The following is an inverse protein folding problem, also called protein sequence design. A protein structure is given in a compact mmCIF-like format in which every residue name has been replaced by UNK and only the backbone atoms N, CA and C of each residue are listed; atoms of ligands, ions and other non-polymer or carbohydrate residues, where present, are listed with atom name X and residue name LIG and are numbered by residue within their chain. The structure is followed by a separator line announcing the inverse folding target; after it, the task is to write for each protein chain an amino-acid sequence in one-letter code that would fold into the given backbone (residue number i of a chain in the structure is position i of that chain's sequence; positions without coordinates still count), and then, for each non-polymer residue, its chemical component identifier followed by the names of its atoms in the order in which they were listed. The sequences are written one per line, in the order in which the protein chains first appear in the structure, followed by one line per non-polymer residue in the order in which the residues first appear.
data_IF_629557968089
#
_entry.id   IF_629557968089
#
_cell.length_a   1.000
_cell.length_b   1.000
_cell.length_c   1.000
_cell.angle_alpha   90.00
_cell.angle_beta   90.00
_cell.angle_gamma   90.00
#
_symmetry.space_group_name_H-M   'P 1'
#
loop_
_entity.id
_entity.type
_entity.pdbx_description
1 polymer ?
#
# COMPACT_ATOMS: atom_id res chain seq x y z
N UNK A 1 49.47 -25.52 4.20
CA UNK A 1 49.06 -25.75 5.48
C UNK A 1 49.07 -24.66 5.77
N UNK A 2 49.48 -23.85 6.09
CA UNK A 2 48.72 -22.12 6.68
C UNK A 2 47.75 -21.54 6.68
N UNK A 3 47.23 -22.01 5.52
CA UNK A 3 45.97 -21.73 5.00
C UNK A 3 44.76 -22.20 5.99
N UNK A 4 45.29 -23.99 6.11
CA UNK A 4 43.90 -24.39 6.64
C UNK A 4 43.99 -24.37 8.20
N UNK A 5 44.82 -23.96 8.69
CA UNK A 5 45.27 -23.60 10.16
C UNK A 5 44.88 -22.35 10.23
N UNK A 6 44.84 -21.33 9.30
CA UNK A 6 43.90 -20.02 9.20
C UNK A 6 42.53 -19.82 8.92
N UNK A 7 41.69 -20.88 7.92
CA UNK A 7 40.88 -20.83 7.52
C UNK A 7 40.19 -21.64 8.38
N UNK A 8 40.43 -22.51 8.85
CA UNK A 8 39.15 -23.79 9.68
C UNK A 8 39.69 -22.88 11.03
N UNK A 9 38.38 -23.70 11.76
CA UNK A 9 38.12 -23.71 13.36
C UNK A 9 37.19 -24.97 13.59
N UNK A 10 36.49 -25.01 14.91
CA UNK A 10 35.74 -25.93 15.79
C UNK A 10 34.23 -25.42 15.05
N UNK A 11 34.25 -24.45 14.50
CA UNK A 11 32.71 -23.89 13.40
C UNK A 11 32.77 -24.32 12.16
N UNK A 12 33.78 -24.46 11.34
CA UNK A 12 33.55 -24.41 9.90
C UNK A 12 34.96 -25.48 9.32
N UNK A 13 34.83 -26.84 8.89
CA UNK A 13 36.09 -27.55 8.36
C UNK A 13 35.87 -27.18 7.04
N UNK A 14 35.22 -26.87 6.17
CA UNK A 14 34.85 -26.92 5.25
C UNK A 14 36.50 -26.34 4.50
N UNK A 15 37.26 -25.49 4.71
CA UNK A 15 38.40 -25.67 3.96
C UNK A 15 38.89 -26.63 3.76
N UNK A 16 39.17 -27.39 4.96
CA UNK A 16 40.06 -29.20 4.96
C UNK A 16 39.84 -30.31 3.87
N UNK A 17 37.59 -29.67 4.14
CA UNK A 17 37.29 -30.74 3.20
C UNK A 17 37.31 -30.44 1.77
N UNK A 18 37.31 -29.48 1.42
CA UNK A 18 37.65 -28.68 -0.09
C UNK A 18 39.49 -28.82 -0.74
N UNK A 19 40.09 -28.86 0.42
CA UNK A 19 41.97 -29.32 -0.22
C UNK A 19 41.73 -30.76 -0.19
N UNK A 20 40.75 -31.75 0.69
CA UNK A 20 41.15 -33.34 0.23
C UNK A 20 40.35 -33.62 -0.91
N UNK A 21 39.16 -33.29 -1.27
CA UNK A 21 37.98 -32.87 -2.71
C UNK A 21 38.96 -32.58 -3.66
N UNK A 22 39.88 -31.87 -3.70
CA UNK A 22 40.47 -30.92 -5.24
C UNK A 22 41.49 -31.85 -5.32
N UNK A 23 42.14 -32.44 -4.24
CA UNK A 23 43.69 -33.16 -4.97
C UNK A 23 43.59 -34.22 -4.67
N UNK A 24 42.09 -34.96 -4.58
CA UNK A 24 41.45 -36.33 -4.47
C UNK A 24 42.21 -37.42 -3.42
N UNK A 25 42.27 -36.58 -2.36
CA UNK A 25 43.33 -37.45 -1.13
C UNK A 25 42.77 -38.40 -0.98
N UNK A 26 42.39 -39.67 -1.25
CA UNK A 26 41.70 -40.63 -0.81
C UNK A 26 41.55 -41.06 0.91
N UNK A 27 42.91 -41.03 1.47
CA UNK A 27 43.36 -41.82 2.14
C UNK A 27 43.07 -41.04 3.75
N UNK A 28 42.76 -39.46 3.43
CA UNK A 28 42.29 -38.51 4.46
C UNK A 28 40.46 -38.30 4.49
N UNK A 29 39.84 -39.14 3.17
CA UNK A 29 38.14 -39.23 3.46
C UNK A 29 37.83 -40.09 5.13
N UNK A 30 38.03 -40.62 5.40
CA UNK A 30 37.44 -41.83 6.73
C UNK A 30 38.45 -40.77 7.53
N UNK A 31 39.36 -39.90 7.67
CA UNK A 31 40.01 -39.41 8.73
C UNK A 31 39.12 -37.66 8.75
N UNK A 32 38.84 -37.14 8.18
CA UNK A 32 37.82 -36.75 7.85
C UNK A 32 36.37 -36.54 8.46
N UNK A 33 35.84 -37.90 8.02
CA UNK A 33 34.44 -38.43 8.48
C UNK A 33 34.52 -38.62 9.99
N UNK A 34 35.75 -39.31 10.33
CA UNK A 34 35.71 -39.38 11.92
C UNK A 34 35.61 -38.35 12.50
N UNK A 35 36.87 -37.29 11.94
CA UNK A 35 36.57 -36.27 12.69
C UNK A 35 35.79 -35.17 12.77
N UNK A 36 34.49 -35.36 11.47
CA UNK A 36 33.17 -34.55 11.45
C UNK A 36 32.44 -35.15 12.28
N UNK A 37 32.09 -36.57 12.33
CA UNK A 37 31.31 -37.28 13.64
C UNK A 37 31.70 -36.79 15.31
N UNK A 38 32.89 -36.53 15.29
CA UNK A 38 33.39 -36.42 17.36
C UNK A 38 33.53 -34.87 16.89
N UNK A 39 33.33 -34.07 15.74
CA UNK A 39 32.85 -32.36 16.03
C UNK A 39 31.71 -31.97 16.03
N UNK A 40 30.77 -32.91 15.43
CA UNK A 40 29.25 -33.08 15.33
C UNK A 40 28.74 -32.93 16.60
N UNK A 41 28.92 -34.03 17.27
CA UNK A 41 29.03 -34.61 19.00
C UNK A 41 29.33 -33.54 19.90
N UNK A 42 30.66 -33.15 19.80
CA UNK A 42 30.89 -31.98 20.62
C UNK A 42 30.53 -30.55 20.30
N UNK A 43 30.08 -30.18 19.28
CA UNK A 43 29.13 -28.77 18.67
C UNK A 43 27.67 -28.89 19.33
N UNK A 44 27.15 -30.01 19.61
CA UNK A 44 25.77 -30.51 20.30
C UNK A 44 25.66 -30.31 22.05
N UNK A 45 27.43 -30.62 22.50
CA UNK A 45 27.73 -30.33 24.40
C UNK A 45 28.16 -29.15 24.34
N UNK A 46 28.79 -28.47 23.35
CA UNK A 46 29.66 -27.31 23.94
C UNK A 46 28.27 -25.91 24.33
N UNK A 47 28.58 -25.38 25.63
CA UNK A 47 27.62 -24.37 25.52
C UNK A 47 28.50 -22.97 24.98
N UNK A 48 27.64 -21.73 24.72
CA UNK A 48 28.40 -20.71 24.03
C UNK A 48 29.47 -20.14 25.48
N UNK A 49 28.45 -19.79 26.08
CA UNK A 49 29.24 -19.41 27.70
C UNK A 49 30.84 -20.12 27.78
N UNK A 50 31.24 -20.88 27.37
CA UNK A 50 32.52 -21.25 27.62
C UNK A 50 33.42 -20.43 26.23
N UNK A 51 33.07 -19.74 25.02
CA UNK A 51 33.31 -19.27 24.21
C UNK A 51 33.76 -17.75 24.28
N UNK A 52 32.83 -17.28 25.09
CA UNK A 52 32.66 -16.15 25.01
C UNK A 52 33.86 -15.33 25.16
N UNK A 53 34.49 -14.36 24.35
CA UNK A 53 35.72 -13.40 24.55
C UNK A 53 36.84 -13.98 23.88
N UNK A 54 36.88 -15.31 23.88
CA UNK A 54 37.47 -16.44 23.09
C UNK A 54 37.78 -15.73 21.63
N UNK A 55 39.38 -15.58 21.28
CA UNK A 55 39.29 -15.81 19.71
C UNK A 55 39.61 -16.70 18.67
N UNK A 56 38.43 -17.10 18.12
CA UNK A 56 38.22 -18.33 17.43
C UNK A 56 38.92 -18.34 16.06
N UNK A 57 39.42 -17.30 15.59
CA UNK A 57 40.30 -17.09 14.38
C UNK A 57 41.38 -16.38 14.65
N UNK A 58 42.74 -16.05 14.29
CA UNK A 58 43.45 -15.31 14.08
C UNK A 58 43.89 -14.40 12.83
N UNK A 59 42.58 -14.92 12.21
CA UNK A 59 42.20 -13.60 10.70
C UNK A 59 41.72 -12.46 11.30
N UNK A 60 42.45 -11.32 10.69
CA UNK A 60 41.96 -9.97 10.53
C UNK A 60 41.08 -9.49 9.76
N UNK A 61 40.03 -9.35 9.35
CA UNK A 61 38.84 -8.72 8.48
C UNK A 61 38.96 -7.01 8.63
N UNK A 62 38.78 -6.81 7.56
CA UNK A 62 37.93 -5.60 7.66
C UNK A 62 36.68 -4.67 7.71
N UNK A 63 36.73 -4.37 8.24
CA UNK A 63 35.34 -3.49 8.74
C UNK A 63 34.26 -4.00 7.27
N UNK A 64 34.47 -3.56 6.25
CA UNK A 64 34.02 -4.15 4.83
C UNK A 64 33.85 -5.61 4.77
N UNK A 65 34.85 -6.43 5.20
CA UNK A 65 34.24 -8.02 5.48
C UNK A 65 33.91 -8.48 6.26
N UNK A 66 33.05 -8.00 7.99
CA UNK A 66 32.97 -8.19 9.06
C UNK A 66 31.55 -8.38 8.53
N UNK A 67 30.45 -9.04 10.05
CA UNK A 67 29.57 -9.46 9.51
C UNK A 67 29.52 -9.60 11.41
N UNK A 68 28.48 -9.07 11.58
CA UNK A 68 28.15 -9.08 12.89
C UNK A 68 26.51 -9.09 13.40
N UNK A 69 26.44 -10.29 13.86
CA UNK A 69 25.12 -10.85 14.54
C UNK A 69 24.79 -10.15 16.54
N UNK A 70 23.83 -9.64 16.47
CA UNK A 70 23.44 -8.92 18.10
C UNK A 70 21.93 -10.17 17.71
N UNK A 71 21.94 -10.86 18.77
CA UNK A 71 21.41 -11.47 19.25
C UNK A 71 20.26 -11.55 20.70
N UNK A 72 19.18 -11.79 20.93
CA UNK A 72 18.33 -11.78 22.14
C UNK A 72 18.83 -13.39 22.60
N UNK A 73 20.02 -13.71 22.81
CA UNK A 73 20.30 -14.91 23.30
C UNK A 73 20.86 -15.04 24.86
N UNK A 74 20.82 -16.11 26.06
CA UNK A 74 21.03 -16.01 26.69
C UNK A 74 22.31 -17.30 26.22
N UNK A 75 23.59 -16.96 26.80
CA UNK A 75 25.25 -17.81 25.97
C UNK A 75 24.74 -18.82 26.84
N UNK A 76 24.50 -19.41 27.94
CA UNK A 76 24.55 -19.81 29.09
C UNK A 76 23.41 -21.45 28.41
N UNK A 77 22.15 -20.93 27.31
CA UNK A 77 21.57 -21.53 27.62
C UNK A 77 21.25 -22.43 25.70
N UNK A 78 22.11 -21.49 25.13
CA UNK A 78 22.79 -21.92 23.60
C UNK A 78 24.03 -22.19 23.59
N UNK A 79 23.91 -23.45 22.56
CA UNK A 79 25.09 -24.54 22.21
C UNK A 79 26.00 -23.95 20.71
N UNK A 80 27.41 -24.19 20.59
CA UNK A 80 27.80 -24.22 19.03
C UNK A 80 27.05 -24.18 18.35
N UNK A 81 26.55 -25.39 18.42
CA UNK A 81 25.22 -25.86 17.50
C UNK A 81 24.53 -24.86 16.65
N UNK A 82 23.70 -24.36 17.34
CA UNK A 82 22.99 -23.29 17.05
C UNK A 82 23.97 -22.15 16.11
N UNK A 83 24.77 -21.78 17.12
CA UNK A 83 25.52 -20.79 15.63
C UNK A 83 25.91 -21.68 14.37
N UNK A 84 26.40 -23.03 14.49
CA UNK A 84 26.24 -23.15 12.93
C UNK A 84 25.06 -23.19 12.05
N UNK A 85 23.39 -23.62 13.03
CA UNK A 85 22.23 -23.33 12.43
C UNK A 85 22.64 -22.13 11.74
N UNK A 86 22.59 -21.19 13.00
CA UNK A 86 22.49 -19.76 12.21
C UNK A 86 23.05 -19.36 11.26
N UNK A 87 24.32 -19.93 11.01
CA UNK A 87 25.02 -19.39 9.90
C UNK A 87 24.69 -19.88 8.06
N UNK A 88 23.73 -21.40 9.21
CA UNK A 88 23.42 -21.57 7.67
C UNK A 88 21.97 -21.21 7.11
N UNK A 89 21.28 -20.90 7.95
CA UNK A 89 19.76 -19.90 8.07
C UNK A 89 20.21 -18.79 7.23
N UNK A 90 21.32 -18.02 7.80
CA UNK A 90 21.32 -16.97 7.21
C UNK A 90 21.98 -17.08 5.74
N UNK A 91 22.64 -17.70 5.43
CA UNK A 91 23.43 -17.42 4.20
C UNK A 91 23.67 -18.60 3.36
N UNK A 92 23.03 -20.05 3.55
CA UNK A 92 22.77 -21.02 3.01
C UNK A 92 23.04 -21.05 1.75
N UNK A 93 24.40 -22.28 2.13
CA UNK A 93 24.90 -22.67 1.17
C UNK A 93 26.44 -21.65 0.98
N UNK A 94 26.11 -20.45 1.46
CA UNK A 94 27.65 -19.41 1.84
C UNK A 94 27.94 -19.67 2.86
N UNK A 95 27.25 -20.14 3.85
CA UNK A 95 27.93 -20.19 5.32
C UNK A 95 29.22 -21.03 5.40
N UNK A 96 30.10 -21.70 4.64
CA UNK A 96 30.91 -22.25 4.22
C UNK A 96 32.39 -21.71 4.11
N UNK A 97 31.75 -20.17 3.81
CA UNK A 97 33.19 -19.31 3.74
C UNK A 97 33.08 -18.34 4.56
N UNK A 98 32.11 -18.55 5.67
CA UNK A 98 32.31 -17.66 6.59
C UNK A 98 33.30 -17.79 8.05
N UNK A 99 33.92 -17.18 8.68
CA UNK A 99 34.97 -17.35 9.86
C UNK A 99 34.46 -16.65 10.87
N UNK A 100 33.71 -17.77 11.84
CA UNK A 100 33.46 -16.74 13.26
C UNK A 100 34.38 -16.41 14.07
N UNK A 101 34.62 -15.38 14.26
CA UNK A 101 36.32 -14.84 14.43
C UNK A 101 36.26 -14.75 16.38
N UNK A 102 35.04 -14.13 17.25
CA UNK A 102 34.60 -13.78 18.40
C UNK A 102 33.05 -14.01 18.68
N UNK A 103 32.76 -14.26 20.05
CA UNK A 103 31.42 -13.92 20.67
C UNK A 103 32.02 -12.71 21.86
N UNK A 104 31.01 -12.25 22.08
CA UNK A 104 30.98 -11.20 23.05
C UNK A 104 29.96 -11.39 24.02
N UNK A 105 29.55 -11.21 25.23
CA UNK A 105 28.46 -10.90 25.83
C UNK A 105 28.18 -9.38 26.22
N UNK A 106 27.28 -9.21 26.25
CA UNK A 106 26.58 -7.81 27.18
C UNK A 106 24.84 -8.34 27.88
N UNK A 107 24.32 -7.19 27.61
CA UNK A 107 22.34 -7.61 27.59
C UNK A 107 22.15 -8.55 26.61
N UNK A 108 22.64 -8.83 25.30
CA UNK A 108 23.04 -9.69 24.45
C UNK A 108 24.11 -10.21 23.76
N UNK A 109 24.34 -11.69 23.29
CA UNK A 109 25.16 -11.98 22.23
C UNK A 109 25.36 -11.44 20.95
N UNK A 110 26.58 -10.69 20.96
CA UNK A 110 27.45 -10.32 19.97
C UNK A 110 28.61 -11.29 19.22
N UNK A 111 28.20 -11.88 17.62
CA UNK A 111 29.01 -13.01 17.25
C UNK A 111 29.56 -11.84 15.78
N UNK A 112 30.84 -12.17 16.14
CA UNK A 112 31.68 -11.67 14.85
C UNK A 112 32.23 -12.75 14.15
N UNK A 113 31.71 -12.19 12.28
CA UNK A 113 32.15 -13.19 11.86
C UNK A 113 33.30 -12.32 10.74
N UNK A 114 34.04 -12.88 9.73
CA UNK A 114 34.42 -12.33 8.88
C UNK A 114 34.22 -13.41 7.61
N UNK A 115 34.16 -12.80 6.09
CA UNK A 115 33.90 -13.33 4.84
C UNK A 115 34.68 -12.63 3.66
N UNK A 116 34.77 -13.21 2.75
CA UNK A 116 35.31 -12.53 1.93
C UNK A 116 34.95 -11.57 1.05
N UNK A 117 35.44 -10.49 0.68
CA UNK A 117 35.32 -9.39 -0.29
C UNK A 117 33.82 -8.99 -1.38
N UNK A 118 34.04 -10.29 -2.01
CA UNK A 118 33.22 -10.55 -3.05
C UNK A 118 32.47 -11.07 -2.62
N UNK A 119 31.99 -11.72 -2.00
CA UNK A 119 30.90 -12.22 -1.51
C UNK A 119 29.97 -11.35 -0.52
N UNK A 120 29.89 -9.98 0.02
CA UNK A 120 29.58 -9.48 0.80
C UNK A 120 28.28 -8.79 0.43
N UNK A 121 27.91 -8.87 -0.88
CA UNK A 121 26.30 -8.36 -1.55
C UNK A 121 25.74 -9.49 -1.92
N UNK A 122 26.39 -10.31 -2.53
CA UNK A 122 25.43 -12.29 -1.99
C UNK A 122 25.32 -12.27 0.01
N UNK A 123 26.10 -12.01 0.26
CA UNK A 123 25.31 -12.36 1.89
C UNK A 123 24.67 -11.54 2.39
N UNK A 124 24.73 -10.20 1.58
CA UNK A 124 23.59 -9.50 2.08
C UNK A 124 22.43 -9.78 1.83
N UNK A 125 21.99 -10.10 0.55
CA UNK A 125 21.05 -10.65 -0.32
C UNK A 125 20.51 -11.58 0.54
N UNK A 126 20.80 -12.34 0.35
CA UNK A 126 20.57 -13.59 1.31
C UNK A 126 20.37 -13.60 2.80
N UNK A 127 20.68 -12.55 3.76
CA UNK A 127 20.46 -12.25 4.85
C UNK A 127 19.18 -11.80 4.85
N UNK A 128 18.85 -10.89 3.84
CA UNK A 128 17.31 -9.87 3.60
C UNK A 128 16.09 -11.02 3.28
N UNK A 129 16.71 -11.86 2.30
CA UNK A 129 15.82 -13.24 2.11
C UNK A 129 14.79 -14.33 3.23
N UNK A 130 16.43 -14.26 4.43
CA UNK A 130 16.34 -14.82 5.48
C UNK A 130 16.32 -14.42 6.43
N UNK A 131 15.63 -13.02 6.52
CA UNK A 131 15.64 -12.30 7.49
C UNK A 131 14.24 -12.50 8.41
N UNK A 132 12.94 -13.18 7.92
CA UNK A 132 12.36 -13.57 8.65
C UNK A 132 12.37 -14.84 9.97
N UNK A 133 13.10 -15.71 9.20
CA UNK A 133 13.37 -17.15 9.89
C UNK A 133 14.49 -16.14 11.25
N UNK A 134 15.10 -15.47 10.84
CA UNK A 134 16.08 -14.76 11.66
C UNK A 134 16.11 -14.39 12.92
N UNK A 135 14.56 -13.92 12.51
CA UNK A 135 13.81 -12.64 13.57
C UNK A 135 12.91 -13.69 14.51
N UNK A 136 12.32 -14.81 13.84
CA UNK A 136 11.70 -15.75 14.70
C UNK A 136 12.71 -16.68 15.40
N UNK A 137 13.01 -17.28 14.50
CA UNK A 137 13.97 -18.91 14.81
C UNK A 137 15.72 -18.24 16.01
N UNK A 138 15.87 -17.03 15.54
CA UNK A 138 17.27 -16.81 16.13
C UNK A 138 16.76 -15.35 17.24
N UNK A 139 15.62 -14.72 17.58
CA UNK A 139 15.54 -13.56 18.28
C UNK A 139 16.40 -12.50 17.76
N UNK A 140 16.72 -12.43 16.27
CA UNK A 140 17.82 -11.09 15.92
C UNK A 140 17.32 -9.78 16.44
N UNK A 141 18.20 -8.99 16.73
CA UNK A 141 17.89 -7.99 17.43
C UNK A 141 18.50 -6.81 16.32
N UNK A 142 19.69 -7.39 15.50
CA UNK A 142 20.63 -6.84 14.95
C UNK A 142 21.76 -7.63 13.92
N UNK A 143 21.70 -7.05 12.70
CA UNK A 143 22.61 -7.69 11.42
C UNK A 143 23.43 -6.78 10.65
N UNK A 144 24.56 -6.61 10.89
CA UNK A 144 25.39 -5.73 10.22
C UNK A 144 26.13 -6.53 9.19
N UNK A 145 26.63 -6.02 8.07
CA UNK A 145 27.14 -6.94 6.81
C UNK A 145 27.88 -5.47 6.56
N UNK A 146 29.35 -5.94 6.62
CA UNK A 146 30.39 -4.66 6.01
C UNK A 146 29.63 -3.42 6.63
N UNK A 147 29.52 -2.85 5.96
CA UNK A 147 28.84 -1.01 6.21
C UNK A 147 27.23 -0.95 5.84
N UNK A 148 26.96 -2.21 5.60
CA UNK A 148 25.63 -2.28 5.64
C UNK A 148 24.48 -2.86 6.58
N UNK A 149 23.66 -2.34 7.18
CA UNK A 149 22.48 -2.53 8.50
C UNK A 149 21.62 -3.22 7.66
N UNK A 150 21.47 -4.69 7.32
CA UNK A 150 20.36 -5.05 6.97
C UNK A 150 19.14 -5.39 7.72
N UNK A 151 19.65 -5.04 9.01
CA UNK A 151 18.10 -4.98 10.29
C UNK A 151 18.38 -4.69 11.35
N UNK A 152 17.60 -4.01 11.57
CA UNK A 152 17.94 -3.25 13.11
C UNK A 152 16.37 -2.92 14.16
N UNK A 153 16.56 -3.87 15.28
CA UNK A 153 15.15 -4.09 15.75
C UNK A 153 14.84 -2.48 15.95
N UNK A 154 15.82 -1.63 16.45
CA UNK A 154 15.68 -0.52 17.76
C UNK A 154 15.06 0.61 16.41
N UNK A 155 15.48 0.35 15.47
CA UNK A 155 15.46 1.71 14.04
C UNK A 155 13.76 1.21 13.81
N UNK A 156 13.59 -0.33 13.44
CA UNK A 156 11.99 -0.88 12.84
C UNK A 156 11.12 -0.25 13.63
N UNK A 157 11.21 -0.70 15.52
CA UNK A 157 10.34 0.09 15.91
C UNK A 157 9.99 1.45 16.52
N UNK A 158 11.12 2.22 16.01
CA UNK A 158 10.74 3.74 16.09
C UNK A 158 10.22 4.37 14.63
N UNK A 159 10.49 3.68 13.75
CA UNK A 159 9.78 3.54 12.71
C UNK A 159 8.43 3.13 12.75
N UNK A 160 7.99 2.14 12.85
CA UNK A 160 6.66 1.84 13.08
C UNK A 160 5.69 2.44 14.54
N UNK A 161 6.53 2.94 15.27
CA UNK A 161 5.77 4.28 16.19
C UNK A 161 5.20 5.38 15.56
N UNK A 162 6.19 5.85 14.74
CA UNK A 162 6.20 7.29 13.81
C UNK A 162 4.69 7.16 13.24
N UNK A 163 4.83 6.06 11.95
CA UNK A 163 3.71 5.40 11.48
C UNK A 163 2.29 5.47 12.19
N UNK A 164 2.40 4.44 13.36
CA UNK A 164 1.03 4.16 14.42
C UNK A 164 0.66 5.29 14.11
N UNK A 165 1.39 6.49 15.17
CA UNK A 165 0.89 7.75 15.29
C UNK A 165 0.26 8.88 14.40
N UNK A 166 1.27 8.83 13.15
CA UNK A 166 0.38 9.06 11.85
C UNK A 166 -0.70 8.55 11.55
N UNK A 167 -1.34 7.24 11.74
CA UNK A 167 -2.51 6.70 11.20
C UNK A 167 -3.49 7.06 12.33
N UNK A 168 -3.12 7.22 13.62
CA UNK A 168 -3.59 7.79 14.78
C UNK A 168 -4.06 9.11 14.24
N UNK A 169 -3.26 9.88 13.74
CA UNK A 169 -3.69 11.17 13.77
C UNK A 169 -4.52 11.10 12.51
N UNK A 170 -4.56 10.68 11.05
CA UNK A 170 -5.59 10.35 10.29
C UNK A 170 -6.55 9.65 10.48
N UNK A 171 -6.82 9.04 11.45
CA UNK A 171 -7.76 8.45 11.78
C UNK A 171 -8.74 9.26 12.80
N UNK A 172 -8.57 10.04 13.17
CA UNK A 172 -8.72 11.15 14.40
C UNK A 172 -9.54 12.21 13.48
N UNK A 173 -8.60 12.54 12.14
CA UNK A 173 -9.26 13.98 11.31
C UNK A 173 -10.47 13.10 10.50
N UNK A 174 -10.33 12.09 9.87
CA UNK A 174 -11.64 11.37 9.48
C UNK A 174 -13.16 11.34 10.47
N UNK A 175 -12.53 11.13 11.60
CA UNK A 175 -13.61 10.96 12.42
C UNK A 175 -14.43 12.43 12.75
N UNK A 176 -13.27 13.54 12.61
CA UNK A 176 -14.24 14.94 12.84
C UNK A 176 -14.61 15.35 11.46
N UNK A 177 -14.50 14.71 9.93
CA UNK A 177 -14.91 14.85 8.95
C UNK A 177 -16.65 13.83 8.42
N UNK A 178 -16.44 12.61 9.49
CA UNK A 178 -17.83 12.27 9.26
C UNK A 178 -19.11 12.56 9.52
N UNK A 179 -18.75 13.68 10.47
CA UNK A 179 -20.58 14.13 10.62
C UNK A 179 -20.59 14.89 9.83
N UNK A 180 -19.68 15.68 8.89
CA UNK A 180 -20.10 16.44 7.87
C UNK A 180 -20.45 16.00 6.71
N UNK A 181 -20.08 14.45 6.38
CA UNK A 181 -20.22 13.89 5.28
C UNK A 181 -21.95 13.27 5.14
N UNK A 182 -22.48 12.74 6.72
CA UNK A 182 -23.67 12.29 7.64
C UNK A 182 -24.57 13.29 6.78
N UNK A 183 -24.55 14.72 7.31
CA UNK A 183 -25.09 15.66 7.34
C UNK A 183 -25.23 15.83 6.00
N UNK A 184 -24.52 16.19 4.91
CA UNK A 184 -24.83 16.23 3.79
C UNK A 184 -25.51 15.32 2.69
N UNK A 185 -25.26 13.92 3.70
CA UNK A 185 -25.76 13.13 2.54
C UNK A 185 -27.92 12.92 3.19
N UNK A 186 -27.47 13.05 4.56
CA UNK A 186 -28.97 13.49 4.74
C UNK A 186 -29.60 14.47 3.73
N UNK A 187 -29.32 15.84 3.92
CA UNK A 187 -29.92 16.63 3.30
C UNK A 187 -30.22 16.74 1.65
N UNK A 188 -29.22 15.87 1.47
CA UNK A 188 -29.21 15.49 -0.13
C UNK A 188 -30.53 14.16 -0.67
N UNK A 189 -30.23 13.46 0.49
CA UNK A 189 -31.68 12.37 0.78
C UNK A 189 -32.87 12.94 0.83
N UNK A 190 -32.99 14.12 1.13
CA UNK A 190 -34.18 14.84 1.48
C UNK A 190 -34.67 15.80 0.56
N UNK A 191 -33.75 16.03 -0.17
CA UNK A 191 -33.64 17.45 -1.28
C UNK A 191 -34.78 16.01 -2.32
N UNK A 192 -33.87 15.13 -2.78
CA UNK A 192 -34.32 13.60 -3.38
C UNK A 192 -35.64 13.26 -3.16
N UNK A 193 -36.42 13.18 -1.63
CA UNK A 193 -37.55 12.53 -1.80
C UNK A 193 -38.20 13.84 -1.52
N UNK A 194 -38.03 15.01 -1.55
CA UNK A 194 -39.06 16.17 -2.06
C UNK A 194 -38.57 16.29 -3.08
N UNK A 195 -38.20 16.27 -4.39
CA UNK A 195 -38.13 16.16 -6.15
C UNK A 195 -38.86 14.95 -6.30
N UNK A 196 -38.92 13.65 -5.35
CA UNK A 196 -39.39 12.43 -6.06
C UNK A 196 -41.19 12.77 -5.90
N UNK A 197 -41.74 13.53 -4.71
CA UNK A 197 -42.87 13.95 -4.62
C UNK A 197 -43.51 14.61 -5.59
N UNK A 198 -42.69 15.69 -5.93
CA UNK A 198 -43.05 16.86 -6.60
C UNK A 198 -42.94 16.55 -8.34
N UNK A 199 -42.50 15.69 -8.76
CA UNK A 199 -42.35 14.92 -10.13
C UNK A 199 -43.69 13.92 -9.76
N UNK A 200 -43.91 13.35 -8.75
CA UNK A 200 -45.20 12.27 -8.53
C UNK A 200 -46.63 13.39 -8.72
N UNK A 201 -46.53 14.10 -8.10
CA UNK A 201 -47.76 15.61 -8.05
C UNK A 201 -47.77 15.72 -9.26
N UNK A 202 -46.67 16.43 -9.94
CA UNK A 202 -46.58 16.84 -11.84
C UNK A 202 -47.28 15.47 -12.65
N UNK A 203 -46.89 14.26 -12.32
CA UNK A 203 -47.68 13.10 -12.85
C UNK A 203 -48.70 12.70 -12.96
N UNK A 204 -49.40 13.19 -11.91
CA UNK A 204 -51.13 13.48 -11.23
C UNK A 204 -51.92 14.34 -11.75
N UNK A 205 -51.07 16.05 -12.10
CA UNK A 205 -52.06 16.63 -12.80
C UNK A 205 -51.42 16.50 -14.55
N UNK A 206 -50.64 15.91 -14.76
CA UNK A 206 -50.74 15.24 -16.11
C UNK A 206 -51.66 14.54 -16.57
N UNK A 207 -51.85 13.58 -15.83
CA UNK A 207 -52.38 12.51 -16.41
C UNK A 207 -54.25 12.52 -15.91
N UNK A 208 -54.73 13.85 -14.72
CA UNK A 208 -55.67 14.37 -14.05
C UNK A 208 -56.28 15.15 -15.56
N UNK A 209 -55.46 16.24 -15.89
CA UNK A 209 -55.61 16.87 -17.07
C UNK A 209 -55.56 15.99 -18.57
N UNK A 210 -55.42 14.70 -18.55
CA UNK A 210 -55.59 13.87 -19.84
C UNK A 210 -56.98 13.44 -19.75
N UNK A 211 -57.52 12.87 -18.30
CA UNK A 211 -58.61 12.28 -17.98
C UNK A 211 -59.76 13.11 -18.16
N UNK A 212 -60.59 14.60 -17.35
CA UNK A 212 -61.16 15.42 -17.71
C UNK A 212 -61.60 15.80 -18.82
N UNK A 213 -63.37 15.86 -19.02
CA UNK A 213 -64.37 16.61 -20.04
C UNK A 213 -63.65 18.32 -20.50
N UNK A 214 -62.52 18.64 -19.55
CA UNK A 214 -61.82 19.99 -19.43
C UNK A 214 -61.16 19.77 -21.02
N UNK A 215 -60.96 19.09 -21.54
CA UNK A 215 -60.27 19.24 -23.22
C UNK A 215 -61.04 19.88 -24.10
N UNK A 216 -62.29 19.11 -23.84
CA UNK A 216 -63.68 19.04 -24.76
C UNK A 216 -63.85 20.80 -24.20
N UNK A 217 -64.39 21.05 -22.83
CA UNK A 217 -64.37 22.25 -22.57
C UNK A 217 -63.51 23.80 -23.03
N UNK A 218 -62.07 23.52 -22.94
CA UNK A 218 -61.20 24.57 -23.14
C UNK A 218 -60.98 24.61 -25.06
N UNK A 219 -61.50 23.20 -25.85
CA UNK A 219 -61.65 23.59 -27.43
C UNK A 219 -62.67 24.41 -27.82
N UNK A 220 -63.92 24.40 -26.90
CA UNK A 220 -65.49 24.92 -27.09
C UNK A 220 -64.89 26.28 -26.82
N UNK A 221 -64.42 26.70 -25.56
CA UNK A 221 -63.71 28.15 -25.46
C UNK A 221 -63.26 29.15 -26.24
N UNK A 222 -62.27 28.28 -26.53
CA UNK A 222 -61.23 28.95 -27.84
C UNK A 222 -61.98 29.01 -29.53
N UNK A 223 -62.81 28.20 -29.40
CA UNK A 223 -63.67 28.13 -30.62
C UNK A 223 -64.76 29.26 -30.69
N UNK A 224 -64.97 29.35 -29.61
CA UNK A 224 -66.18 30.48 -28.81
C UNK A 224 -65.35 32.26 -29.22
N UNK A 225 -64.13 32.31 -28.52
CA UNK A 225 -62.90 33.37 -28.45
C UNK A 225 -62.88 33.86 -29.74
N UNK A 226 -62.53 32.52 -30.94
CA UNK A 226 -62.29 33.08 -32.03
C UNK A 226 -63.56 33.37 -33.03
N UNK A 227 -64.89 32.93 -32.80
CA UNK A 227 -65.89 33.34 -33.27
C UNK A 227 -66.12 34.49 -32.82
N UNK A 228 -65.97 34.98 -31.95
CA UNK A 228 -66.52 36.53 -31.22
C UNK A 228 -65.42 37.74 -31.87
N UNK A 229 -63.91 37.01 -32.04
CA UNK A 229 -63.15 37.88 -32.54
C UNK A 229 -63.16 38.55 -33.81
N UNK A 230 -63.38 37.44 -34.79
CA UNK A 230 -63.84 37.48 -36.37
C UNK A 230 -65.58 38.63 -36.42
N UNK A 231 -66.69 38.11 -35.47
CA UNK A 231 -67.43 39.16 -35.66
C UNK A 231 -67.63 40.32 -35.11
N UNK A 232 -66.34 40.79 -34.29
CA UNK A 232 -65.90 42.08 -33.93
C UNK A 232 -65.17 42.59 -34.73
N UNK A 233 -64.22 41.62 -35.63
CA UNK A 233 -63.58 42.34 -36.96
C UNK A 233 -64.42 42.61 -38.04
N UNK A 234 -65.87 41.66 -38.14
CA UNK A 234 -66.70 41.84 -39.34
C UNK A 234 -67.09 43.43 -39.09
N UNK A 235 -67.37 43.73 -37.82
CA UNK A 235 -68.69 44.33 -37.35
C UNK A 235 -67.29 45.94 -37.63
N UNK A 236 -66.36 46.23 -36.98
CA UNK A 236 -65.68 47.20 -37.67
C UNK A 236 -64.96 47.46 -39.08
N UNK A 237 -65.29 46.31 -39.81
CA UNK A 237 -64.72 46.29 -41.05
C UNK A 237 -66.33 46.95 -42.08
N UNK A 238 -67.42 46.87 -41.30
CA UNK A 238 -68.38 47.35 -41.68
C UNK A 238 -68.59 49.10 -41.37
N UNK A 239 -68.61 48.99 -40.08
CA UNK A 239 -68.49 50.62 -39.44
C UNK A 239 -67.14 51.33 -40.78
N UNK A 240 -66.20 50.70 -40.86
CA UNK A 240 -65.35 51.53 -41.82
C UNK A 240 -65.50 51.79 -43.10
N UNK A 241 -66.29 50.70 -43.98
CA UNK A 241 -67.31 51.11 -44.72
C UNK A 241 -67.89 51.80 -44.77
N UNK A 242 -68.97 51.80 -44.09
CA UNK A 242 -69.93 52.75 -43.61
C UNK A 242 -69.67 54.37 -43.53
N UNK A 243 -68.44 54.56 -42.91
CA UNK A 243 -68.15 55.89 -42.67
C UNK A 243 -67.63 56.38 -43.92
N UNK A 244 -66.49 55.26 -44.50
CA UNK A 244 -65.90 55.53 -45.75
C UNK A 244 -66.76 56.43 -47.05
N UNK A 245 -67.97 55.66 -46.94
CA UNK A 245 -69.14 55.76 -48.28
C UNK A 245 -69.71 57.12 -47.54
N UNK A 246 -70.12 57.29 -46.29
CA UNK A 246 -70.48 58.93 -45.81
C UNK A 246 -69.68 59.50 -45.74
N UNK A 247 -68.31 59.47 -45.94
CA UNK A 247 -67.15 60.64 -46.23
C UNK A 247 -67.12 60.80 -48.10
N UNK A 248 -67.64 59.32 -48.85
CA UNK A 248 -67.68 59.92 -50.54
C UNK A 248 -69.01 60.28 -50.57
N UNK A 249 -69.75 60.12 -49.99
CA UNK A 249 -70.95 60.99 -50.24
C UNK A 249 -71.00 61.99 -49.95
N UNK A 250 -70.47 62.41 -48.50
CA UNK A 250 -70.24 64.23 -48.28
C UNK A 250 -69.30 64.46 -49.18
N UNK A 251 -68.26 64.15 -50.49
CA UNK A 251 -67.53 64.64 -50.87
C UNK A 251 -67.62 64.79 -52.56
N UNK A 252 -68.80 64.16 -53.01
CA UNK A 252 -69.64 64.42 -53.65
C UNK A 252 -71.01 64.88 -53.96
N UNK A 253 -71.36 65.44 -52.66
CA UNK A 253 -72.88 66.19 -52.80
C UNK A 253 -72.24 67.67 -52.61
N UNK A 254 -71.07 68.37 -52.82
CA UNK A 254 -70.46 69.43 -52.60
C UNK A 254 -70.44 69.88 -54.77
N UNK A 255 -70.12 69.14 -55.26
CA UNK A 255 -70.04 68.75 -56.60
C UNK A 255 -71.35 69.13 -57.27
N UNK A 256 -72.53 68.29 -56.94
CA UNK A 256 -73.91 69.02 -57.34
C UNK A 256 -74.42 70.03 -56.90
N UNK A 257 -73.95 70.91 -55.66
CA UNK A 257 -74.62 71.65 -55.38
C UNK A 257 -73.90 72.99 -55.75
N UNK A 258 -72.94 72.79 -56.83
CA UNK A 258 -72.09 74.16 -57.54
C UNK A 258 -72.27 73.91 -59.19
N UNK A 259 -73.46 72.90 -59.39
CA UNK A 259 -73.81 73.48 -60.54
C UNK A 259 -75.47 72.44 -61.05
N UNK A 260 -76.09 73.07 -60.00
CA UNK A 260 -77.46 74.41 -60.08
C UNK A 260 -77.72 75.35 -59.33
#
# INVERSE_FOLDING_TARGET
MKVIKTKCNVINIAPVKEVVSFYSITEANPLISDYSKTLDEFCHKLKLQFLLDKKLSTSDFLICETIEFVLDWDPAEHLLNDIRRLMEKSFQGLSRRIIVKSMHKGNSIIIICGAPTHLMNALQLRARDNLTVLQEEFALMRLKIGHCTVYDRTIRNKELKIVAEEIEMREGELMKLNPYHNDKESLLARQAAQLISLKQKQEFINSSMQASDFKFKIKQIEREKVASTKKRMLLRETEHLQSTLRIRISIYIPYYLLMT
#
